data_IF_879141021940
#
_entry.id   IF_879141021940
#
_cell.length_a   1.000
_cell.length_b   1.000
_cell.length_c   1.000
_cell.angle_alpha   90.00
_cell.angle_beta   90.00
_cell.angle_gamma   90.00
#
_symmetry.space_group_name_H-M   'P 1'
#
loop_
_entity.id
_entity.type
_entity.pdbx_description
1 polymer ?
#
# COMPACT_ATOMS: atom_id res chain seq x y z
N UNK A 1 11.15 15.28 42.58
CA UNK A 1 10.19 14.40 43.62
C UNK A 1 10.04 12.90 42.88
N UNK A 2 11.39 12.38 42.96
CA UNK A 2 11.56 11.19 42.00
C UNK A 2 10.63 10.21 43.04
N UNK A 3 9.86 9.15 42.39
CA UNK A 3 9.00 8.30 42.83
C UNK A 3 10.51 7.39 42.62
N UNK A 4 10.08 6.43 44.05
CA UNK A 4 10.93 5.25 44.53
C UNK A 4 10.45 4.35 44.18
N UNK A 5 10.00 3.57 42.73
CA UNK A 5 9.79 2.22 41.96
C UNK A 5 9.92 0.92 42.97
N UNK A 6 11.16 0.76 43.93
CA UNK A 6 11.79 -0.19 44.39
C UNK A 6 10.72 -0.26 45.92
N UNK A 7 9.96 0.70 46.20
CA UNK A 7 9.22 0.35 47.50
C UNK A 7 7.93 0.37 46.90
N UNK A 8 7.74 0.44 45.58
CA UNK A 8 5.93 0.03 45.36
C UNK A 8 5.48 -1.12 45.41
N UNK A 9 3.94 -1.57 45.72
CA UNK A 9 3.29 -2.96 45.24
C UNK A 9 3.55 -3.25 44.19
N UNK A 10 3.33 -4.92 43.70
CA UNK A 10 3.04 -4.62 42.04
C UNK A 10 2.17 -4.19 41.63
N UNK A 11 0.75 -3.80 42.18
CA UNK A 11 -0.69 -3.49 41.76
C UNK A 11 -0.23 -2.16 41.96
N UNK A 12 0.89 -1.18 42.74
CA UNK A 12 0.61 0.12 42.17
C UNK A 12 1.40 0.74 41.09
N UNK A 13 2.99 -0.41 40.49
CA UNK A 13 3.08 -0.48 39.65
C UNK A 13 3.10 -0.66 38.16
N UNK A 14 1.58 -1.62 38.22
CA UNK A 14 0.65 -1.60 37.45
C UNK A 14 0.03 -0.99 36.86
N UNK A 15 -0.64 0.05 37.83
CA UNK A 15 -1.73 1.36 37.92
C UNK A 15 -0.61 2.28 37.69
N UNK A 16 0.69 2.42 37.90
CA UNK A 16 1.30 3.87 37.18
C UNK A 16 1.81 3.31 35.89
N UNK A 17 2.11 1.60 35.29
CA UNK A 17 2.30 1.98 34.21
C UNK A 17 1.18 2.34 33.06
N UNK A 18 -0.04 2.09 33.33
CA UNK A 18 -1.49 2.28 33.12
C UNK A 18 -1.62 3.60 32.49
N UNK A 19 -1.20 4.87 33.79
CA UNK A 19 -1.27 5.65 34.01
C UNK A 19 0.04 6.88 32.79
N UNK A 20 1.20 6.14 32.72
CA UNK A 20 2.03 6.36 31.66
C UNK A 20 1.79 6.37 30.52
N UNK A 21 1.25 5.55 29.90
CA UNK A 21 0.59 4.68 28.53
C UNK A 21 -0.59 5.22 28.24
N UNK A 22 -1.22 6.12 29.47
CA UNK A 22 -2.56 7.19 29.53
C UNK A 22 -1.72 8.51 28.71
N UNK A 23 -1.22 8.87 29.75
CA UNK A 23 -0.35 9.74 29.10
C UNK A 23 1.26 9.91 27.88
N UNK A 24 1.23 8.39 27.55
CA UNK A 24 1.89 8.88 26.39
C UNK A 24 0.68 8.95 24.77
N UNK A 25 -0.15 8.24 25.18
CA UNK A 25 -1.41 8.34 24.20
C UNK A 25 -1.72 9.46 24.23
N UNK A 26 -2.16 10.48 25.25
CA UNK A 26 -2.38 12.04 25.32
C UNK A 26 -1.60 12.69 24.49
N UNK A 27 -0.24 12.98 24.82
CA UNK A 27 0.79 13.27 24.02
C UNK A 27 0.73 12.96 23.15
N UNK A 28 0.58 11.35 22.45
CA UNK A 28 0.79 11.11 21.13
C UNK A 28 -0.48 12.29 20.29
N UNK A 29 -1.35 12.01 20.89
CA UNK A 29 -2.87 12.67 20.21
C UNK A 29 -2.37 14.22 20.10
N UNK A 30 -1.86 14.84 21.30
CA UNK A 30 -1.73 16.53 21.03
C UNK A 30 -0.37 16.47 19.67
N UNK A 31 0.72 16.20 19.68
CA UNK A 31 1.73 15.76 19.12
C UNK A 31 0.93 15.83 17.53
N UNK A 32 -0.22 14.54 17.23
CA UNK A 32 -0.69 14.38 16.30
C UNK A 32 -1.18 15.37 15.11
N UNK A 33 -2.10 16.21 16.36
CA UNK A 33 -3.07 17.80 16.35
C UNK A 33 -1.86 18.51 15.61
N UNK A 34 -1.04 19.01 16.33
CA UNK A 34 0.21 20.06 16.25
C UNK A 34 0.83 19.81 14.96
N UNK A 35 1.15 18.35 14.64
CA UNK A 35 1.58 17.91 13.14
C UNK A 35 0.32 18.42 12.17
N UNK A 36 -0.77 18.20 12.49
CA UNK A 36 -1.59 18.24 11.34
C UNK A 36 -1.62 19.86 10.97
N UNK A 37 -2.04 20.51 12.55
CA UNK A 37 -2.02 22.06 12.36
C UNK A 37 -0.57 22.48 11.11
N UNK A 38 0.65 22.31 11.81
CA UNK A 38 1.27 22.49 11.16
C UNK A 38 1.71 21.96 9.56
N UNK A 39 1.21 21.15 8.94
CA UNK A 39 0.97 20.77 7.94
C UNK A 39 -0.35 21.38 6.93
N UNK A 40 -1.09 21.41 7.46
CA UNK A 40 -2.45 22.62 7.13
C UNK A 40 -2.18 24.06 7.19
N UNK A 41 -1.42 24.39 7.47
CA UNK A 41 -0.48 26.08 7.70
C UNK A 41 0.64 26.29 6.37
N UNK A 42 1.06 25.07 6.45
CA UNK A 42 2.16 25.33 5.53
C UNK A 42 1.70 24.61 4.05
N UNK A 43 0.93 24.13 3.87
CA UNK A 43 -0.04 23.59 2.83
C UNK A 43 -1.31 24.93 2.05
N UNK A 44 -1.59 25.81 3.04
CA UNK A 44 -2.40 26.89 3.31
C UNK A 44 -1.20 28.11 2.96
N UNK A 45 0.11 28.24 3.19
CA UNK A 45 0.99 29.69 2.66
C UNK A 45 1.65 29.50 1.03
N UNK A 46 1.38 28.00 0.59
CA UNK A 46 1.25 27.90 -0.69
C UNK A 46 -0.23 28.28 -1.29
N UNK A 47 -0.70 28.46 -0.50
CA UNK A 47 -2.26 28.22 -1.58
C UNK A 47 -2.86 27.21 -1.86
N UNK A 48 -2.85 26.34 -1.38
CA UNK A 48 -3.11 24.78 -1.34
C UNK A 48 -4.01 24.52 -0.26
N UNK A 49 -4.75 23.20 -0.09
CA UNK A 49 -5.53 22.61 1.28
C UNK A 49 -4.66 21.47 1.58
N UNK A 50 -4.26 21.11 2.59
CA UNK A 50 -4.29 19.61 2.75
C UNK A 50 -4.77 18.48 2.41
N UNK A 51 -6.30 18.57 2.34
CA UNK A 51 -6.80 17.25 1.88
C UNK A 51 -6.35 17.05 0.31
N UNK A 52 -6.41 18.17 -0.43
CA UNK A 52 -6.25 18.10 -2.05
C UNK A 52 -4.81 18.12 -2.02
N UNK A 53 -4.08 17.91 -1.35
CA UNK A 53 -2.53 17.44 -1.35
C UNK A 53 -2.50 16.19 -0.87
N UNK A 54 -3.24 15.35 0.34
CA UNK A 54 -3.30 13.98 0.34
C UNK A 54 -4.11 13.13 -0.51
N UNK A 55 -4.96 14.01 -1.44
CA UNK A 55 -5.44 13.17 -2.90
C UNK A 55 -5.01 12.99 -3.57
N UNK A 56 -4.31 14.48 -4.39
CA UNK A 56 -2.89 14.04 -4.95
C UNK A 56 -2.24 12.96 -4.69
N UNK A 57 -1.09 12.95 -3.56
CA UNK A 57 -0.58 11.61 -3.02
C UNK A 57 -1.01 10.19 -3.60
N UNK A 58 -2.49 9.68 -3.40
CA UNK A 58 -3.42 8.89 -3.27
C UNK A 58 -3.59 8.66 -5.21
N UNK A 59 -3.68 9.37 -5.73
CA UNK A 59 -3.70 9.31 -7.35
C UNK A 59 -2.10 8.94 -8.08
N UNK A 60 -1.52 8.86 -7.38
CA UNK A 60 0.07 8.37 -7.58
C UNK A 60 0.13 7.02 -7.24
N UNK A 61 -0.09 6.74 -6.00
CA UNK A 61 -0.10 5.43 -5.84
C UNK A 61 -0.84 4.54 -6.37
N UNK A 62 -1.75 4.56 -7.24
CA UNK A 62 -2.35 3.91 -7.96
C UNK A 62 -2.44 3.41 -9.39
N UNK A 63 -1.09 3.50 -9.87
CA UNK A 63 -0.24 3.43 -10.93
C UNK A 63 0.63 1.87 -10.53
N UNK A 64 0.11 0.97 -10.09
CA UNK A 64 0.11 -0.39 -10.43
C UNK A 64 -0.48 -0.51 -11.61
N UNK A 65 1.51 -0.57 -12.48
CA UNK A 65 1.23 -0.67 -14.02
C UNK A 65 -0.25 -2.15 -14.23
N UNK A 66 -0.89 -1.50 -14.79
CA UNK A 66 -2.47 -2.57 -15.32
C UNK A 66 -1.62 -3.67 -16.11
N UNK A 67 -1.27 -4.55 -15.61
CA UNK A 67 -0.81 -5.75 -16.49
C UNK A 67 -1.44 -6.13 -17.09
N UNK A 68 -1.41 -6.00 -18.13
CA UNK A 68 -2.17 -6.15 -19.79
C UNK A 68 -2.75 -7.48 -19.76
N UNK A 69 -4.00 -7.68 -19.52
CA UNK A 69 -4.59 -9.01 -19.39
C UNK A 69 -3.98 -9.78 -20.96
N UNK A 70 -4.17 -11.16 -20.02
CA UNK A 70 -3.57 -12.13 -20.68
C UNK A 70 -4.39 -12.18 -22.28
N UNK A 71 -4.43 -11.80 -23.33
CA UNK A 71 -5.50 -12.23 -24.88
C UNK A 71 -4.79 -13.41 -25.34
N UNK A 72 -3.91 -14.10 -25.06
CA UNK A 72 -4.08 -15.70 -25.77
C UNK A 72 -3.35 -16.57 -24.69
N UNK A 73 -3.89 -18.39 -24.64
CA UNK A 73 -3.80 -18.71 -23.27
C UNK A 73 -2.89 -20.38 -24.71
N UNK A 74 -2.41 -21.21 -23.59
CA UNK A 74 -1.64 -22.41 -24.65
C UNK A 74 -3.00 -22.98 -24.50
N UNK A 75 -3.64 -24.06 -25.30
CA UNK A 75 -4.59 -25.20 -25.57
C UNK A 75 -4.24 -26.36 -24.44
N UNK A 76 -3.16 -26.44 -24.68
CA UNK A 76 -2.16 -27.70 -23.75
C UNK A 76 -1.78 -27.62 -22.21
N UNK A 77 -1.50 -26.10 -22.08
CA UNK A 77 -1.57 -25.86 -20.60
C UNK A 77 -2.28 -24.22 -20.84
N UNK A 78 -3.33 -24.61 -19.83
CA UNK A 78 -4.07 -23.22 -19.66
C UNK A 78 -3.63 -22.24 -18.16
N UNK A 79 -2.04 -22.43 -17.57
CA UNK A 79 -0.83 -21.53 -17.01
C UNK A 79 -0.36 -20.69 -17.72
N UNK A 80 -0.33 -21.11 -19.18
CA UNK A 80 0.54 -20.35 -20.28
C UNK A 80 -0.23 -19.65 -20.31
N UNK A 81 0.05 -18.34 -20.44
CA UNK A 81 -0.61 -16.99 -21.08
C UNK A 81 0.38 -16.07 -21.72
N UNK A 82 -0.16 -15.37 -23.11
CA UNK A 82 0.56 -14.09 -23.57
C UNK A 82 0.02 -12.86 -23.87
N UNK A 83 0.14 -11.67 -23.70
CA UNK A 83 -0.24 -10.39 -23.89
C UNK A 83 -0.50 -10.09 -24.88
N UNK A 84 -0.10 -10.62 -26.37
CA UNK A 84 0.20 -10.22 -27.48
C UNK A 84 1.37 -8.98 -27.75
N UNK A 85 1.76 -9.35 -26.35
CA UNK A 85 2.90 -8.01 -26.25
C UNK A 85 4.51 -8.82 -26.42
N UNK A 86 5.27 -8.02 -27.05
CA UNK A 86 6.70 -8.68 -26.84
C UNK A 86 6.82 -10.19 -27.25
N UNK A 87 7.84 -10.98 -26.55
CA UNK A 87 8.66 -12.02 -27.58
C UNK A 87 7.55 -13.03 -27.45
N UNK A 88 6.97 -14.07 -28.62
CA UNK A 88 5.79 -14.70 -29.03
C UNK A 88 6.56 -15.79 -27.77
N UNK A 89 5.71 -16.47 -27.07
CA UNK A 89 6.43 -18.28 -26.26
C UNK A 89 6.75 -19.06 -27.62
N UNK A 90 7.09 -20.20 -27.01
CA UNK A 90 7.13 -21.40 -27.77
C UNK A 90 5.93 -22.21 -28.07
N UNK A 91 4.92 -22.22 -27.13
CA UNK A 91 3.63 -22.86 -28.24
C UNK A 91 2.69 -22.02 -29.06
N UNK A 92 2.85 -20.91 -29.10
CA UNK A 92 2.59 -20.33 -30.10
C UNK A 92 3.65 -20.02 -31.27
N UNK A 93 4.17 -20.24 -30.98
CA UNK A 93 4.94 -20.57 -32.87
C UNK A 93 4.70 -22.02 -32.85
N UNK A 94 4.25 -22.95 -32.22
CA UNK A 94 4.35 -24.64 -32.28
C UNK A 94 2.83 -24.67 -32.86
N UNK A 95 2.11 -23.81 -32.50
CA UNK A 95 0.57 -23.84 -32.78
C UNK A 95 0.73 -23.19 -34.12
N UNK A 96 1.46 -22.30 -34.55
CA UNK A 96 1.44 -22.00 -35.77
C UNK A 96 2.37 -22.89 -36.98
N UNK A 97 3.12 -23.35 -36.37
CA UNK A 97 3.90 -24.23 -37.32
C UNK A 97 3.06 -25.32 -37.65
N UNK A 98 1.87 -26.17 -36.21
CA UNK A 98 1.14 -26.89 -36.73
C UNK A 98 -0.12 -26.45 -37.35
N UNK A 99 -0.31 -25.56 -38.33
CA UNK A 99 -1.28 -24.74 -38.55
C UNK A 99 -2.74 -24.18 -38.32
N UNK A 100 -2.20 -23.92 -36.87
CA UNK A 100 -3.48 -23.14 -35.84
C UNK A 100 -3.79 -22.12 -36.25
N UNK A 101 -4.48 -21.46 -36.55
CA UNK A 101 -4.23 -19.87 -36.77
C UNK A 101 -4.44 -19.45 -34.93
N UNK A 102 -3.74 -18.24 -34.80
CA UNK A 102 -3.19 -17.33 -33.57
C UNK A 102 -4.64 -17.16 -32.93
N UNK A 103 -5.97 -16.82 -33.26
CA UNK A 103 -6.69 -16.30 -32.62
C UNK A 103 -7.30 -17.77 -32.51
N UNK A 104 -7.37 -19.15 -32.61
CA UNK A 104 -7.51 -20.01 -31.90
C UNK A 104 -7.36 -20.30 -30.67
N UNK A 105 -6.24 -19.46 -30.16
CA UNK A 105 -5.62 -19.45 -28.86
C UNK A 105 -5.67 -18.13 -28.14
N UNK A 106 -6.71 -17.24 -28.44
CA UNK A 106 -7.10 -16.44 -27.92
C UNK A 106 -8.56 -16.63 -27.13
N UNK A 107 -7.84 -15.68 -25.49
CA UNK A 107 -9.18 -16.28 -24.54
C UNK A 107 -10.30 -14.89 -24.68
#
# INVERSE_FOLDING_TARGET
>A
MDKDLNQMSQKELEALKADIDQALASLESRRRTEARVAAESAAREHGFSLDELLEMGKARGSRTAKKNPPRYRNPENPTETWTGRGRKPGWIKEALEQGRPLSDLEI
#
